data_IF_777713839535
#
_entry.id   IF_777713839535
#
_cell.length_a   1.000
_cell.length_b   1.000
_cell.length_c   1.000
_cell.angle_alpha   90.00
_cell.angle_beta   90.00
_cell.angle_gamma   90.00
#
_symmetry.space_group_name_H-M   'P 1'
#
loop_
_entity.id
_entity.type
_entity.pdbx_description
1 polymer ?
#
# COMPACT_ATOMS: atom_id res chain seq x y z
N UNK A 1 -13.54 14.25 28.63
CA UNK A 1 -12.48 13.78 27.61
C UNK A 1 -12.05 15.15 26.81
N UNK A 2 -10.98 15.12 27.09
CA UNK A 2 -10.26 16.31 26.02
C UNK A 2 -10.25 15.68 24.44
N UNK A 3 -11.12 16.23 23.53
CA UNK A 3 -10.32 16.54 22.41
C UNK A 3 -9.01 16.59 22.30
N UNK A 4 -7.84 16.60 22.37
CA UNK A 4 -6.64 16.46 21.35
C UNK A 4 -6.84 16.74 20.16
N UNK A 5 -7.11 18.12 19.83
CA UNK A 5 -7.15 18.78 18.54
C UNK A 5 -5.90 18.03 17.63
N UNK A 6 -6.07 17.80 16.63
CA UNK A 6 -4.84 17.17 16.12
C UNK A 6 -4.04 18.59 15.13
N UNK A 7 -2.86 18.48 15.46
CA UNK A 7 -1.87 19.56 14.80
C UNK A 7 -1.40 19.72 13.76
N UNK A 8 -0.66 18.37 13.48
CA UNK A 8 -0.10 17.57 12.40
C UNK A 8 -0.34 16.09 11.86
N UNK A 9 0.13 15.60 10.78
CA UNK A 9 0.03 14.26 10.52
C UNK A 9 0.18 13.29 11.63
N UNK A 10 1.46 13.02 12.12
CA UNK A 10 1.47 12.70 13.03
C UNK A 10 0.64 12.45 14.62
N UNK A 11 -0.02 13.78 14.90
CA UNK A 11 -0.92 13.64 16.15
C UNK A 11 -2.07 12.32 15.18
N UNK A 12 -2.74 12.86 13.70
CA UNK A 12 -3.91 12.68 13.53
C UNK A 12 -3.41 10.82 12.93
N UNK A 13 -2.45 10.25 12.97
CA UNK A 13 -2.41 9.19 12.47
C UNK A 13 -2.29 8.45 14.15
N UNK A 14 -1.42 8.80 14.89
CA UNK A 14 -1.33 8.42 16.29
C UNK A 14 -2.62 7.98 17.53
N UNK A 15 -3.69 9.41 16.95
CA UNK A 15 -5.11 9.17 17.51
C UNK A 15 -6.01 8.60 16.73
N UNK A 16 -5.94 8.74 15.68
CA UNK A 16 -7.04 7.92 14.89
C UNK A 16 -6.67 6.20 14.48
N UNK A 17 -5.76 6.06 14.69
CA UNK A 17 -5.21 4.13 15.25
C UNK A 17 -5.29 4.08 16.34
N UNK A 18 -4.94 4.40 17.17
CA UNK A 18 -5.42 4.28 18.37
C UNK A 18 -6.68 4.24 19.21
N UNK A 19 -7.38 5.04 18.52
CA UNK A 19 -9.00 5.00 18.75
C UNK A 19 -9.48 3.82 17.89
N UNK A 20 -9.21 3.29 17.10
CA UNK A 20 -9.75 1.98 16.50
C UNK A 20 -9.12 0.85 17.56
N UNK A 21 -8.89 1.06 18.35
CA UNK A 21 -8.40 -0.63 18.78
C UNK A 21 -7.82 -1.50 18.25
N UNK A 22 -7.52 -1.29 16.64
CA UNK A 22 -7.55 -2.64 15.66
C UNK A 22 -5.88 -2.58 15.88
N UNK A 23 -4.91 -1.38 16.08
CA UNK A 23 -3.79 -1.55 14.75
C UNK A 23 -3.20 -0.45 16.93
N UNK A 24 -1.62 -1.20 16.69
CA UNK A 24 -0.88 -0.43 17.73
C UNK A 24 0.32 -0.28 17.02
N UNK A 25 1.21 0.83 17.23
CA UNK A 25 2.60 1.57 17.38
C UNK A 25 3.32 0.67 17.58
N UNK A 26 4.19 -0.12 16.56
CA UNK A 26 5.30 -1.04 17.06
C UNK A 26 7.04 -0.23 17.12
N UNK A 27 6.89 0.64 16.27
CA UNK A 27 8.20 1.40 15.60
C UNK A 27 8.07 2.77 15.54
N UNK A 28 9.47 3.55 15.41
CA UNK A 28 9.64 4.49 14.90
C UNK A 28 11.22 4.90 14.82
N UNK A 29 11.21 5.03 13.37
CA UNK A 29 12.39 5.37 12.84
C UNK A 29 12.97 6.49 12.34
N UNK A 30 14.19 6.96 11.26
CA UNK A 30 14.00 8.01 10.43
C UNK A 30 15.10 6.90 9.23
N UNK A 31 14.94 7.28 8.22
CA UNK A 31 15.45 6.78 7.06
C UNK A 31 15.85 8.24 6.19
N UNK A 32 17.15 8.86 6.31
CA UNK A 32 17.24 10.10 5.77
C UNK A 32 16.80 10.98 6.43
N UNK A 33 15.92 11.87 5.95
CA UNK A 33 15.17 13.12 6.32
C UNK A 33 13.70 12.77 6.74
N UNK A 34 13.28 11.48 6.03
CA UNK A 34 12.02 10.93 6.00
C UNK A 34 11.67 10.62 7.41
N UNK A 35 10.85 10.56 8.68
CA UNK A 35 10.74 10.14 9.56
C UNK A 35 9.05 9.03 9.10
N UNK A 36 9.44 7.82 10.20
CA UNK A 36 8.80 6.63 9.84
C UNK A 36 8.30 6.03 10.81
N UNK A 37 6.86 5.99 10.76
CA UNK A 37 5.90 4.99 11.65
C UNK A 37 5.19 3.83 11.65
N UNK A 38 5.45 2.75 12.14
CA UNK A 38 5.04 1.76 11.44
C UNK A 38 3.59 0.74 12.93
N UNK A 39 2.56 0.56 12.52
CA UNK A 39 1.40 0.16 13.14
C UNK A 39 0.98 -1.23 12.67
N UNK A 40 1.11 -1.87 13.85
CA UNK A 40 0.55 -3.43 13.20
C UNK A 40 -0.65 -3.87 13.86
N UNK A 41 -1.55 -4.86 12.78
CA UNK A 41 -3.09 -4.79 13.42
C UNK A 41 -2.98 -5.83 14.84
N UNK A 42 -3.45 -5.93 15.99
CA UNK A 42 -3.19 -6.36 17.03
C UNK A 42 -4.02 -8.41 16.97
N UNK A 43 -4.67 -7.71 15.73
CA UNK A 43 -5.30 -9.14 15.09
C UNK A 43 -3.94 -10.13 14.53
N UNK A 44 -3.28 -10.90 15.65
CA UNK A 44 -2.40 -11.66 14.80
C UNK A 44 -2.66 -12.41 13.45
N UNK A 45 -3.73 -12.64 12.95
CA UNK A 45 -4.33 -13.09 12.16
C UNK A 45 -4.17 -12.74 10.73
N UNK A 46 -4.17 -11.64 10.73
CA UNK A 46 -4.31 -10.48 9.79
C UNK A 46 -3.21 -9.78 8.85
N UNK A 47 -1.54 -9.97 9.79
CA UNK A 47 -0.89 -9.67 9.63
C UNK A 47 -0.23 -8.51 8.92
N UNK A 48 -1.68 -7.46 8.87
CA UNK A 48 -1.64 -5.98 7.82
C UNK A 48 -0.61 -5.22 8.51
N UNK A 49 -0.03 -4.51 8.11
CA UNK A 49 0.94 -3.33 8.48
C UNK A 49 1.27 -2.13 8.16
N UNK A 50 0.83 -0.83 8.59
CA UNK A 50 0.22 0.23 8.27
C UNK A 50 1.59 0.77 8.54
N UNK A 51 2.23 1.68 7.03
CA UNK A 51 3.37 2.66 7.10
C UNK A 51 3.39 3.38 7.13
N UNK A 52 3.74 4.86 7.70
CA UNK A 52 3.74 6.07 7.16
C UNK A 52 4.99 7.08 7.30
N UNK A 53 4.73 7.86 6.04
CA UNK A 53 6.69 8.36 6.00
C UNK A 53 6.27 9.76 6.39
N UNK A 54 7.07 10.63 6.74
CA UNK A 54 6.79 11.88 7.03
C UNK A 54 7.93 12.59 6.05
N UNK A 55 7.78 13.72 5.67
CA UNK A 55 9.05 14.72 5.66
C UNK A 55 8.85 15.86 6.18
N UNK A 56 9.30 16.59 7.18
CA UNK A 56 8.74 17.73 8.46
C UNK A 56 7.30 17.30 8.66
N UNK A 57 6.15 18.42 8.25
CA UNK A 57 5.63 18.59 8.41
C UNK A 57 4.71 17.59 7.37
N UNK A 58 5.06 17.40 6.71
CA UNK A 58 4.41 16.32 5.14
C UNK A 58 4.09 15.26 5.18
N UNK A 59 2.85 14.59 5.09
CA UNK A 59 2.85 13.57 4.72
C UNK A 59 3.12 12.87 3.37
N UNK A 60 4.24 11.72 3.16
CA UNK A 60 4.94 11.77 1.63
C UNK A 60 4.53 10.41 0.99
N UNK A 61 3.73 9.24 1.99
CA UNK A 61 3.32 7.85 1.52
C UNK A 61 2.76 7.22 2.99
N UNK A 62 1.66 6.32 2.59
CA UNK A 62 1.07 5.43 3.90
C UNK A 62 0.64 4.41 3.00
N UNK A 63 1.56 3.28 3.25
CA UNK A 63 1.35 2.20 2.98
C UNK A 63 0.74 0.74 3.69
N UNK A 64 0.09 -0.05 3.21
CA UNK A 64 -0.44 -1.08 3.67
C UNK A 64 0.23 -2.46 3.10
N UNK A 65 0.89 -3.12 4.26
CA UNK A 65 1.98 -4.23 3.82
C UNK A 65 1.73 -5.59 4.27
N UNK A 66 1.17 -6.10 3.35
CA UNK A 66 0.42 -7.77 4.06
C UNK A 66 1.30 -9.03 3.43
N UNK A 67 1.67 -9.83 3.67
CA UNK A 67 2.97 -11.11 3.22
C UNK A 67 1.49 -11.60 1.96
N UNK A 68 0.43 -11.42 2.37
CA UNK A 68 -0.70 -12.05 1.02
C UNK A 68 -0.70 -11.33 -0.11
N UNK A 69 -0.83 -9.92 0.15
CA UNK A 69 -0.49 -8.85 -0.96
C UNK A 69 1.12 -8.13 -1.50
N UNK A 70 2.29 -9.35 -1.77
CA UNK A 70 3.21 -8.90 -1.87
C UNK A 70 3.32 -8.07 -3.38
N UNK A 71 2.68 -8.06 -4.50
CA UNK A 71 2.37 -6.98 -5.51
C UNK A 71 2.18 -6.07 -5.44
N UNK A 72 1.11 -5.99 -4.58
CA UNK A 72 0.18 -4.29 -3.88
C UNK A 72 1.06 -3.96 -3.10
N UNK A 73 2.24 -4.53 -2.23
CA UNK A 73 3.03 -3.74 -1.47
C UNK A 73 4.41 -3.28 -2.16
N UNK A 74 4.77 -3.90 -2.99
CA UNK A 74 5.44 -3.70 -4.13
C UNK A 74 5.41 -2.37 -5.08
N UNK A 75 4.04 -2.88 -5.35
CA UNK A 75 3.58 -0.97 -6.15
C UNK A 75 3.54 0.49 -5.18
N UNK A 76 3.43 0.03 -4.03
CA UNK A 76 3.46 1.07 -3.22
C UNK A 76 4.77 1.51 -3.00
N UNK A 77 5.62 0.74 -2.85
CA UNK A 77 7.01 0.95 -2.76
C UNK A 77 7.52 2.50 -3.57
N UNK A 78 6.86 2.56 -4.80
CA UNK A 78 7.34 3.72 -6.09
C UNK A 78 5.92 4.72 -5.77
N UNK A 79 4.97 4.59 -4.94
CA UNK A 79 4.21 5.99 -4.86
C UNK A 79 4.22 6.81 -3.64
N UNK A 80 4.00 7.77 -4.04
CA UNK A 80 3.80 8.91 -2.86
C UNK A 80 2.96 9.85 -3.23
N UNK A 81 2.78 10.30 -2.52
CA UNK A 81 1.60 12.07 -2.38
C UNK A 81 2.46 13.03 -3.45
N UNK A 82 1.44 13.80 -3.73
CA UNK A 82 1.87 15.34 -4.10
C UNK A 82 0.56 16.06 -3.16
N UNK A 83 0.76 17.54 -3.23
CA UNK A 83 0.07 18.60 -2.86
C UNK A 83 -0.84 18.28 -3.27
N UNK A 84 -1.76 18.14 -4.37
CA UNK A 84 -2.76 18.43 -4.98
C UNK A 84 -3.46 16.99 -5.71
N UNK A 85 -2.94 15.77 -5.09
CA UNK A 85 -3.51 14.54 -5.50
C UNK A 85 -5.15 14.59 -4.78
N UNK A 86 -5.66 15.18 -4.23
CA UNK A 86 -7.03 15.18 -3.55
C UNK A 86 -7.71 16.53 -3.95
N UNK A 87 -7.05 17.57 -5.01
CA UNK A 87 -7.53 18.62 -4.67
C UNK A 87 -7.98 18.62 -6.64
N UNK A 88 -9.44 18.97 -6.40
CA UNK A 88 -9.89 18.77 -8.00
C UNK A 88 -9.41 19.93 -9.26
N UNK A 89 -9.44 19.76 -10.10
CA UNK A 89 -8.63 20.42 -11.58
C UNK A 89 -7.11 20.64 -11.26
N UNK A 90 -6.75 20.35 -10.41
CA UNK A 90 -5.22 20.62 -9.82
C UNK A 90 -4.21 19.83 -10.48
N UNK A 91 -3.04 20.07 -11.35
CA UNK A 91 -1.82 18.87 -11.50
C UNK A 91 -1.32 18.93 -10.66
N UNK A 92 -0.27 18.20 -10.75
CA UNK A 92 0.85 17.62 -9.60
C UNK A 92 1.52 18.42 -8.89
N UNK A 93 1.17 18.98 -8.01
CA UNK A 93 2.02 19.90 -6.68
C UNK A 93 3.56 19.73 -6.51
N UNK A 94 3.32 20.27 -5.07
CA UNK A 94 4.74 20.03 -4.67
C UNK A 94 5.15 18.60 -4.14
N UNK A 95 5.93 17.54 -3.52
CA UNK A 95 5.43 16.60 -3.20
C UNK A 95 5.26 16.27 -1.65
N UNK A 96 4.63 15.89 -0.98
CA UNK A 96 3.66 15.68 0.20
C UNK A 96 2.36 16.48 0.63
N UNK A 97 1.21 15.95 1.21
CA UNK A 97 0.63 15.91 1.77
C UNK A 97 0.35 17.13 2.46
N UNK A 98 -0.28 18.65 2.63
CA UNK A 98 -0.13 19.11 3.67
C UNK A 98 -1.57 18.34 4.35
N UNK A 99 -1.20 19.12 5.81
CA UNK A 99 -2.22 18.82 6.86
C UNK A 99 -3.15 19.80 6.71
N UNK A 100 -4.15 19.21 5.71
CA UNK A 100 -5.64 20.09 5.54
C UNK A 100 -6.96 19.42 5.45
N UNK A 101 -7.75 20.09 5.52
CA UNK A 101 -9.10 19.41 5.73
C UNK A 101 -9.67 18.58 4.52
N UNK A 102 -9.36 18.64 3.02
CA UNK A 102 -9.19 18.34 1.95
C UNK A 102 -8.70 17.22 2.02
N UNK A 103 -6.96 16.88 2.56
CA UNK A 103 -6.22 15.72 2.33
C UNK A 103 -6.64 14.53 3.73
N UNK A 104 -7.09 15.13 5.35
CA UNK A 104 -7.41 14.87 5.64
C UNK A 104 -8.66 13.60 5.25
N UNK A 105 -9.53 14.02 4.71
CA UNK A 105 -10.78 13.72 4.91
C UNK A 105 -10.80 12.49 3.56
N UNK A 106 -9.39 12.87 2.59
CA UNK A 106 -9.34 11.66 1.94
C UNK A 106 -8.38 10.41 2.80
N UNK A 107 -7.19 11.21 3.46
CA UNK A 107 -6.67 10.14 4.20
C UNK A 107 -7.80 9.08 5.15
N UNK A 108 -8.56 9.50 5.79
CA UNK A 108 -9.77 9.68 6.81
C UNK A 108 -10.66 8.43 5.59
N UNK A 109 -10.94 8.73 4.90
CA UNK A 109 -12.07 8.23 3.57
C UNK A 109 -10.84 6.51 3.44
N UNK A 110 -9.97 6.57 3.16
CA UNK A 110 -8.95 5.28 2.90
C UNK A 110 -8.76 4.21 3.98
N UNK A 111 -8.93 5.03 5.28
CA UNK A 111 -8.47 4.44 6.89
C UNK A 111 -10.09 3.98 7.37
N UNK A 112 -10.51 4.96 6.78
CA UNK A 112 -12.25 4.45 7.50
C UNK A 112 -12.82 3.18 6.54
N UNK A 113 -13.20 3.36 5.46
CA UNK A 113 -13.14 2.29 4.29
C UNK A 113 -12.64 1.34 4.06
N UNK A 114 -10.93 1.09 4.03
CA UNK A 114 -10.61 -0.09 3.54
C UNK A 114 -9.51 0.38 2.04
N UNK A 115 -9.02 -0.47 1.87
CA UNK A 115 -8.46 -0.69 0.55
C UNK A 115 -9.79 -1.28 -0.41
N UNK A 116 -9.71 -0.63 -1.49
CA UNK A 116 -10.03 -0.85 -3.15
C UNK A 116 -9.37 -1.26 -4.07
N UNK A 117 -9.77 -2.59 -4.80
CA UNK A 117 -8.99 -3.11 -5.65
C UNK A 117 -8.84 -4.54 -5.33
N UNK A 118 -8.22 -5.18 -6.55
CA UNK A 118 -7.42 -6.44 -6.30
C UNK A 118 -6.14 -6.86 -7.18
N UNK A 119 -5.68 -7.66 -5.84
CA UNK A 119 -4.58 -8.62 -6.47
C UNK A 119 -4.59 -9.87 -7.08
N UNK A 120 -3.99 -9.91 -8.25
CA UNK A 120 -3.91 -11.13 -8.91
C UNK A 120 -2.50 -11.83 -9.36
N UNK A 121 -2.01 -12.74 -8.52
CA UNK A 121 -1.13 -13.34 -8.10
C UNK A 121 -0.97 -14.98 -9.19
N UNK A 122 0.16 -14.81 -10.11
CA UNK A 122 0.46 -16.24 -10.88
C UNK A 122 1.71 -16.55 -10.41
N UNK A 123 1.41 -17.85 -10.04
CA UNK A 123 2.64 -18.74 -10.14
C UNK A 123 2.74 -19.60 -10.76
N UNK A 124 3.99 -20.15 -10.80
CA UNK A 124 4.97 -21.01 -11.94
C UNK A 124 5.66 -21.81 -10.86
N UNK A 125 5.24 -23.39 -11.39
CA UNK A 125 5.55 -24.36 -10.55
C UNK A 125 5.64 -24.00 -8.72
N UNK A 126 4.51 -23.53 -8.09
CA UNK A 126 4.25 -23.33 -7.19
C UNK A 126 5.22 -21.86 -6.70
N UNK A 127 5.86 -21.14 -7.92
CA UNK A 127 6.64 -19.70 -7.32
C UNK A 127 5.63 -18.55 -7.78
N UNK A 128 5.60 -17.77 -7.09
CA UNK A 128 5.14 -16.09 -7.84
C UNK A 128 6.29 -15.77 -8.56
N UNK A 129 5.69 -15.35 -9.54
CA UNK A 129 6.69 -14.91 -10.13
C UNK A 129 5.92 -13.84 -11.51
N UNK A 130 4.47 -13.11 -10.81
CA UNK A 130 4.54 -11.84 -11.60
C UNK A 130 2.85 -11.73 -10.61
N UNK A 131 2.72 -10.38 -10.37
CA UNK A 131 0.92 -9.86 -9.98
C UNK A 131 0.69 -8.84 -10.76
N UNK A 132 -0.69 -8.85 -10.95
CA UNK A 132 -1.22 -7.92 -11.47
C UNK A 132 -2.04 -7.33 -10.55
N UNK A 133 -1.95 -5.66 -10.35
CA UNK A 133 -3.01 -5.10 -9.25
C UNK A 133 -3.76 -4.02 -9.94
N UNK A 134 -4.97 -4.35 -9.67
CA UNK A 134 -6.25 -3.21 -10.19
C UNK A 134 -6.66 -2.33 -9.22
N UNK A 135 -6.84 -1.43 -9.18
CA UNK A 135 -7.06 -0.14 -7.87
C UNK A 135 -8.41 0.11 -8.22
N UNK A 136 -8.85 0.51 -9.60
CA UNK A 136 -10.32 0.91 -9.71
C UNK A 136 -10.97 -0.33 -10.39
N UNK A 137 -12.70 -0.52 -9.88
CA UNK A 137 -13.65 -1.40 -10.10
C UNK A 137 -13.62 -1.72 -11.42
N UNK A 138 -13.10 -1.01 -12.40
CA UNK A 138 -13.32 -1.29 -13.63
C UNK A 138 -12.13 -2.19 -14.28
N UNK A 139 -11.37 -2.60 -13.44
CA UNK A 139 -10.09 -3.29 -14.36
C UNK A 139 -9.76 -2.96 -15.62
N UNK A 140 -9.64 -1.70 -15.68
CA UNK A 140 -9.15 -1.12 -17.20
C UNK A 140 -7.56 -0.42 -16.98
N UNK A 141 -7.00 -0.42 -15.72
CA UNK A 141 -5.81 -0.08 -15.27
C UNK A 141 -5.23 -0.78 -14.68
N UNK A 142 -4.01 -1.73 -15.13
CA UNK A 142 -3.26 -2.43 -13.92
C UNK A 142 -1.71 -2.44 -13.52
N UNK A 143 -1.22 -2.33 -12.85
CA UNK A 143 0.06 -2.71 -12.80
C UNK A 143 1.21 -4.09 -12.74
N UNK A 144 1.24 -3.74 -13.50
CA UNK A 144 2.29 -5.69 -12.82
C UNK A 144 3.68 -5.47 -12.58
N UNK A 145 3.70 -6.13 -11.58
CA UNK A 145 5.12 -6.15 -10.88
C UNK A 145 5.43 -7.38 -11.38
N UNK A 146 6.94 -7.46 -11.69
CA UNK A 146 7.11 -9.01 -12.31
C UNK A 146 8.52 -9.15 -11.15
N UNK A 147 8.36 -10.76 -10.68
CA UNK A 147 9.20 -11.00 -9.50
C UNK A 147 10.57 -11.90 -9.88
N UNK A 148 10.83 -12.45 -11.44
CA UNK A 148 11.69 -12.79 -12.06
C UNK A 148 12.68 -11.89 -11.89
N UNK A 149 13.66 -11.75 -11.92
CA UNK A 149 14.51 -10.86 -12.61
C UNK A 149 15.11 -11.64 -13.58
N UNK A 150 14.83 -11.72 -15.10
CA UNK A 150 15.58 -12.87 -16.42
C UNK A 150 16.78 -11.61 -16.54
N UNK A 151 18.08 -12.14 -16.37
CA UNK A 151 18.57 -12.28 -17.01
C UNK A 151 18.92 -12.13 -18.67
N UNK A 152 19.47 -11.33 -19.11
CA UNK A 152 19.16 -11.37 -21.05
C UNK A 152 19.65 -13.00 -21.62
N UNK A 153 20.55 -13.52 -20.46
CA UNK A 153 20.75 -14.79 -21.06
C UNK A 153 19.72 -15.65 -20.77
N UNK A 154 18.99 -15.63 -19.72
CA UNK A 154 18.14 -16.56 -19.41
C UNK A 154 16.78 -16.35 -20.29
N UNK A 155 16.73 -15.33 -20.66
CA UNK A 155 15.50 -14.71 -22.10
C UNK A 155 15.92 -15.79 -23.06
N UNK A 156 17.34 -15.48 -23.61
CA UNK A 156 17.98 -15.96 -25.00
C UNK A 156 17.59 -17.79 -25.02
N UNK A 157 18.29 -18.47 -23.60
CA UNK A 157 17.74 -20.18 -23.57
C UNK A 157 16.86 -20.10 -23.30
N UNK A 158 15.55 -19.44 -23.29
CA UNK A 158 14.12 -20.20 -22.87
C UNK A 158 13.60 -19.75 -24.47
N UNK A 159 14.27 -18.98 -25.28
CA UNK A 159 13.45 -19.52 -26.53
C UNK A 159 13.84 -20.87 -27.34
N UNK A 160 14.81 -21.52 -26.86
CA UNK A 160 15.08 -23.14 -27.26
C UNK A 160 14.78 -24.07 -26.29
N UNK A 161 13.91 -23.59 -25.00
CA UNK A 161 13.23 -25.03 -24.49
C UNK A 161 11.56 -25.06 -24.72
N UNK A 162 11.30 -25.70 -25.35
CA UNK A 162 9.89 -26.21 -25.65
C UNK A 162 9.55 -26.69 -24.01
N UNK A 163 8.17 -25.87 -23.36
CA UNK A 163 8.13 -25.98 -22.11
C UNK A 163 6.35 -26.84 -21.82
N UNK A 164 6.51 -27.73 -21.89
CA UNK A 164 5.23 -28.41 -22.09
C UNK A 164 4.75 -29.07 -21.13
N UNK A 165 5.25 -28.49 -19.96
CA UNK A 165 4.83 -29.09 -18.44
C UNK A 165 5.27 -27.92 -17.25
N UNK A 166 5.10 -26.67 -17.81
CA UNK A 166 4.79 -26.08 -16.95
C UNK A 166 2.83 -25.61 -16.49
N UNK A 167 3.35 -25.72 -14.70
CA UNK A 167 1.94 -25.37 -14.26
C UNK A 167 1.55 -23.97 -13.87
N UNK A 168 1.02 -23.61 -14.54
CA UNK A 168 0.53 -22.18 -14.05
C UNK A 168 -0.78 -22.18 -13.43
N UNK A 169 -0.63 -21.28 -12.02
CA UNK A 169 -1.74 -21.29 -11.20
C UNK A 169 -2.36 -19.96 -11.14
N UNK A 170 -3.54 -19.34 -10.81
CA UNK A 170 -3.77 -17.76 -10.36
C UNK A 170 -4.56 -18.08 -8.87
N UNK A 171 -3.87 -16.61 -8.30
CA UNK A 171 -4.60 -16.94 -7.23
C UNK A 171 -5.23 -15.18 -6.80
N UNK A 172 -6.25 -14.90 -6.73
CA UNK A 172 -7.33 -13.51 -6.78
C UNK A 172 -7.40 -13.55 -5.45
N UNK A 173 -7.03 -12.16 -4.89
CA UNK A 173 -7.27 -10.94 -3.12
C UNK A 173 -7.99 -9.89 -3.98
N UNK A 174 -8.63 -10.07 -3.13
CA UNK A 174 -9.56 -8.62 -3.12
C UNK A 174 -9.01 -7.91 -1.68
N UNK A 175 -8.38 -7.08 -2.25
CA UNK A 175 -7.39 -5.67 -1.42
C UNK A 175 -8.54 -5.30 0.33
N UNK A 176 -9.63 -5.50 0.29
CA UNK A 176 -10.25 -4.66 1.26
C UNK A 176 -10.22 -6.38 2.58
N UNK A 177 -9.87 -7.49 1.73
CA UNK A 177 -9.86 -8.55 2.59
C UNK A 177 -8.36 -8.45 3.76
N UNK A 178 -7.63 -7.54 2.72
CA UNK A 178 -6.41 -7.59 3.76
C UNK A 178 -6.46 -5.69 4.40
N UNK A 179 -7.27 -5.08 4.02
CA UNK A 179 -7.35 -4.06 5.18
C UNK A 179 -9.33 -3.59 4.53
N UNK A 180 -9.98 -3.82 5.45
CA UNK A 180 -11.38 -3.34 5.16
C UNK A 180 -12.07 -2.55 5.87
N UNK A 181 -11.11 -1.40 6.28
CA UNK A 181 -11.11 -0.22 7.51
C UNK A 181 -10.90 -0.31 8.41
N UNK A 182 -10.94 0.80 9.65
CA UNK A 182 -10.87 0.52 10.87
C UNK A 182 -12.40 1.37 10.93
N UNK A 183 -13.05 1.50 10.51
CA UNK A 183 -14.71 1.98 11.04
C UNK A 183 -15.73 1.36 10.98
N UNK A 184 -15.84 0.17 11.86
CA UNK A 184 -16.67 -1.15 11.96
C UNK A 184 -17.99 -0.31 12.73
#
# INVERSE_FOLDING_TARGET
>A
MSINKEENWKSFFKDKLKESNLYCRIDHGKHGDTDIEEYISINQNEKTKIKIGYLGDKLIWMHFENPKTIGFTKQQEIEYFYANDFTENESYGNPGLEFNEINKNAINNQLDNGLKGTEVQFYKNGKLFKSKIYIDEQDEYSTTINFEKKTFWENLKSLFKNSNNEIITEKRIELREIFGGIKK
#
